data_IF_331286265518
#
_entry.id   IF_331286265518
#
_cell.length_a   1.000
_cell.length_b   1.000
_cell.length_c   1.000
_cell.angle_alpha   90.00
_cell.angle_beta   90.00
_cell.angle_gamma   90.00
#
_symmetry.space_group_name_H-M   'P 1'
#
loop_
_entity.id
_entity.type
_entity.pdbx_description
1 polymer ?
#
# COMPACT_ATOMS: atom_id res chain seq x y z
N UNK A 1 -2.48 17.37 52.52
CA UNK A 1 -2.43 16.66 51.62
C UNK A 1 -1.35 15.57 51.75
N UNK A 2 -1.83 14.25 51.57
CA UNK A 2 -0.66 13.19 52.13
C UNK A 2 0.14 12.56 51.67
N UNK A 3 1.18 13.39 50.76
CA UNK A 3 2.39 13.12 49.94
C UNK A 3 2.96 11.47 50.03
N UNK A 4 3.00 11.27 50.43
CA UNK A 4 3.43 9.32 50.57
C UNK A 4 2.43 8.90 49.80
N UNK A 5 0.86 9.27 49.72
CA UNK A 5 -0.13 8.40 48.98
C UNK A 5 -0.41 8.87 47.55
N UNK A 6 0.06 10.15 47.33
CA UNK A 6 0.15 10.61 46.16
C UNK A 6 1.54 10.53 45.28
N UNK A 7 2.36 10.28 45.89
CA UNK A 7 3.48 9.59 45.49
C UNK A 7 3.65 8.29 44.76
N UNK A 8 2.67 7.28 45.75
CA UNK A 8 2.77 5.64 45.56
C UNK A 8 1.54 5.67 43.98
N UNK A 9 0.49 6.97 43.80
CA UNK A 9 -0.26 7.10 43.09
C UNK A 9 0.14 7.08 41.85
N UNK A 10 1.64 8.19 41.43
CA UNK A 10 2.06 8.19 40.47
C UNK A 10 3.13 7.19 40.05
N UNK A 11 3.47 6.87 41.23
CA UNK A 11 4.40 5.61 40.64
C UNK A 11 3.40 3.96 40.30
N UNK A 12 2.39 3.98 40.40
CA UNK A 12 1.26 3.08 40.01
C UNK A 12 0.98 3.00 38.63
N UNK A 13 0.24 4.51 38.59
CA UNK A 13 -0.27 5.10 36.79
C UNK A 13 1.18 4.95 36.11
N UNK A 14 2.42 5.69 36.43
CA UNK A 14 3.63 5.06 35.58
C UNK A 14 3.92 3.84 35.22
N UNK A 15 3.80 2.67 36.42
CA UNK A 15 3.70 1.35 36.06
C UNK A 15 3.09 0.61 35.18
N UNK A 16 2.01 1.25 35.24
CA UNK A 16 0.90 0.67 34.04
C UNK A 16 0.66 1.17 33.08
N UNK A 17 1.24 2.07 32.53
CA UNK A 17 2.13 3.30 31.49
C UNK A 17 2.97 2.16 30.97
N UNK A 18 4.07 1.91 31.25
CA UNK A 18 5.02 1.34 31.00
C UNK A 18 4.85 -0.35 30.80
N UNK A 19 3.90 -0.96 31.86
CA UNK A 19 3.07 -1.94 31.05
C UNK A 19 2.05 -2.22 29.79
N UNK A 20 1.55 -1.07 29.27
CA UNK A 20 0.70 -0.78 28.28
C UNK A 20 1.93 -0.68 27.08
N UNK A 21 2.90 0.41 26.92
CA UNK A 21 4.36 0.02 26.40
C UNK A 21 4.40 -1.03 25.85
N UNK A 22 4.96 -2.06 26.94
CA UNK A 22 5.40 -2.91 26.74
C UNK A 22 4.52 -3.92 25.85
N UNK A 23 3.17 -3.72 26.44
CA UNK A 23 2.52 -4.65 25.25
C UNK A 23 1.88 -4.46 24.14
N UNK A 24 2.02 -2.85 24.05
CA UNK A 24 1.94 -2.46 22.40
C UNK A 24 3.45 -3.05 21.59
N UNK A 25 4.56 -2.81 22.51
CA UNK A 25 5.84 -2.95 21.89
C UNK A 25 5.95 -4.36 20.81
N UNK A 26 5.21 -5.43 22.35
CA UNK A 26 5.31 -6.67 21.37
C UNK A 26 4.20 -7.45 20.74
N UNK A 27 2.90 -6.71 20.74
CA UNK A 27 2.09 -6.78 20.06
C UNK A 27 2.10 -5.91 18.76
N UNK A 28 2.96 -4.45 18.53
CA UNK A 28 2.65 -3.96 17.69
C UNK A 28 2.61 -4.33 16.14
N UNK A 29 2.84 -5.60 16.04
CA UNK A 29 2.63 -6.51 14.33
C UNK A 29 0.89 -7.03 14.08
N UNK A 30 0.73 -7.20 15.42
CA UNK A 30 -0.65 -7.94 15.11
C UNK A 30 -1.46 -6.63 15.18
N UNK A 31 -0.88 -5.63 15.58
CA UNK A 31 -2.13 -3.99 15.83
C UNK A 31 -1.62 -3.79 14.20
N UNK A 32 -1.14 -3.71 13.72
CA UNK A 32 -0.82 -3.38 12.57
C UNK A 32 -1.60 -3.83 11.41
N UNK A 33 -0.75 -5.13 11.45
CA UNK A 33 -1.22 -6.29 9.99
C UNK A 33 -2.25 -6.71 10.49
N UNK A 34 -3.30 -6.70 10.04
CA UNK A 34 -4.78 -6.85 9.73
C UNK A 34 -5.32 -8.33 9.04
N UNK A 35 -4.53 -9.04 8.69
CA UNK A 35 -4.48 -10.13 7.55
C UNK A 35 -5.98 -10.86 7.75
N UNK A 36 -7.02 -10.90 6.88
CA UNK A 36 -8.27 -11.86 7.11
C UNK A 36 -8.21 -13.03 6.08
N UNK A 37 -8.50 -14.04 6.46
CA UNK A 37 -8.63 -15.28 5.70
C UNK A 37 -10.40 -15.51 5.46
N UNK A 38 -10.51 -15.17 4.42
CA UNK A 38 -11.74 -15.22 3.94
C UNK A 38 -12.22 -15.87 2.55
N UNK A 39 -13.57 -16.64 2.75
CA UNK A 39 -13.63 -17.56 1.53
C UNK A 39 -13.56 -16.48 0.59
N UNK A 40 -12.83 -16.86 -0.35
CA UNK A 40 -12.79 -16.67 -1.76
C UNK A 40 -14.29 -16.62 -2.62
N UNK A 41 -14.54 -15.42 -3.53
CA UNK A 41 -15.53 -15.44 -4.02
C UNK A 41 -15.15 -14.68 -5.33
N UNK A 42 -15.03 -15.05 -5.58
CA UNK A 42 -14.47 -15.32 -7.12
C UNK A 42 -15.36 -15.01 -8.29
N UNK A 43 -16.78 -14.72 -7.94
CA UNK A 43 -18.08 -14.42 -8.47
C UNK A 43 -17.63 -12.98 -8.71
N UNK A 44 -17.30 -12.03 -7.97
CA UNK A 44 -17.27 -10.38 -7.89
C UNK A 44 -15.80 -10.69 -9.27
N UNK A 45 -15.28 -11.09 -9.69
CA UNK A 45 -14.18 -10.94 -10.99
C UNK A 45 -14.64 -10.97 -12.24
N UNK A 46 -15.07 -9.81 -12.78
CA UNK A 46 -15.63 -10.05 -14.05
C UNK A 46 -15.02 -10.61 -15.59
N UNK A 47 -13.87 -10.03 -15.24
CA UNK A 47 -12.77 -10.40 -16.30
C UNK A 47 -12.10 -12.21 -15.99
N UNK A 48 -11.45 -12.43 -17.35
CA UNK A 48 -11.02 -13.89 -17.02
C UNK A 48 -9.99 -14.03 -16.72
N UNK A 49 -9.39 -13.70 -15.11
CA UNK A 49 -8.21 -13.66 -14.49
C UNK A 49 -7.66 -15.14 -14.19
N UNK A 50 -6.56 -15.37 -14.13
CA UNK A 50 -5.89 -16.68 -13.39
C UNK A 50 -5.48 -16.47 -12.15
N UNK A 51 -5.62 -17.16 -11.10
CA UNK A 51 -5.16 -18.02 -9.81
C UNK A 51 -3.62 -18.16 -9.94
N UNK A 52 -2.93 -17.40 -9.58
CA UNK A 52 -1.27 -17.67 -9.71
C UNK A 52 -0.15 -17.71 -8.21
N UNK A 53 0.43 -18.46 -8.24
CA UNK A 53 1.31 -18.47 -6.97
C UNK A 53 2.61 -17.89 -7.30
N UNK A 54 3.40 -16.61 -6.63
CA UNK A 54 4.35 -16.35 -6.75
C UNK A 54 5.49 -16.61 -5.53
N UNK A 55 6.50 -17.28 -5.96
CA UNK A 55 7.23 -17.45 -4.64
C UNK A 55 8.27 -16.43 -4.28
N UNK A 56 8.63 -16.12 -2.96
CA UNK A 56 9.17 -14.94 -2.62
C UNK A 56 10.55 -15.70 -2.14
N UNK A 57 11.59 -15.05 -1.51
CA UNK A 57 12.80 -15.66 -1.47
C UNK A 57 12.71 -16.45 0.17
N UNK A 58 11.96 -16.76 0.18
CA UNK A 58 11.33 -17.24 1.66
C UNK A 58 10.70 -18.32 1.52
N UNK A 59 10.69 -19.02 -0.11
CA UNK A 59 9.76 -19.72 -0.76
C UNK A 59 8.55 -19.86 0.39
N UNK A 60 7.70 -18.86 0.20
CA UNK A 60 6.43 -18.58 0.80
C UNK A 60 5.96 -18.24 -1.01
N UNK A 61 4.57 -19.19 -0.65
CA UNK A 61 3.72 -19.11 -2.07
C UNK A 61 2.92 -18.06 -1.92
N UNK A 62 3.04 -16.82 -2.64
CA UNK A 62 2.02 -15.76 -2.34
C UNK A 62 0.80 -15.80 -3.43
N UNK A 63 -0.39 -16.12 -2.76
CA UNK A 63 -1.64 -16.44 -3.76
C UNK A 63 -1.78 -15.00 -4.41
N UNK A 64 -1.79 -14.43 -5.94
CA UNK A 64 -2.02 -13.76 -6.53
C UNK A 64 -3.22 -14.27 -7.78
N UNK A 65 -3.41 -12.94 -8.37
CA UNK A 65 -4.91 -12.99 -9.35
C UNK A 65 -3.80 -12.19 -10.90
N UNK A 66 -3.84 -12.98 -11.83
CA UNK A 66 -3.40 -12.52 -13.36
C UNK A 66 -4.36 -12.21 -13.98
N UNK A 67 -4.44 -11.40 -14.71
CA UNK A 67 -5.18 -10.99 -15.68
C UNK A 67 -4.59 -10.91 -16.79
N UNK A 68 -4.55 -11.52 -18.36
CA UNK A 68 -3.82 -11.29 -19.35
C UNK A 68 -4.56 -10.46 -20.35
N UNK A 69 -4.12 -9.44 -20.48
CA UNK A 69 -4.86 -8.70 -21.71
C UNK A 69 -4.96 -9.67 -23.35
N UNK A 70 -6.34 -9.59 -23.76
CA UNK A 70 -5.77 -10.08 -25.01
C UNK A 70 -5.25 -9.56 -26.32
N UNK A 71 -4.98 -8.77 -25.97
CA UNK A 71 -3.71 -7.51 -27.30
C UNK A 71 -2.89 -8.19 -26.99
N UNK A 72 -1.90 -8.57 -26.23
CA UNK A 72 -0.61 -9.41 -26.22
C UNK A 72 0.42 -8.12 -25.85
N UNK A 73 -0.27 -7.07 -25.08
CA UNK A 73 0.52 -6.01 -24.81
C UNK A 73 1.61 -6.27 -23.27
N UNK A 74 2.53 -5.35 -22.91
CA UNK A 74 3.31 -6.02 -22.02
C UNK A 74 2.77 -5.20 -20.85
N UNK A 75 2.63 -3.75 -21.22
CA UNK A 75 2.42 -3.50 -20.30
C UNK A 75 1.31 -3.74 -19.32
N UNK A 76 1.93 -3.34 -18.01
CA UNK A 76 0.95 -4.27 -16.65
C UNK A 76 1.15 -3.69 -15.65
N UNK A 77 -0.12 -3.41 -14.66
CA UNK A 77 -0.42 -2.86 -13.60
C UNK A 77 0.07 -3.65 -12.57
N UNK A 78 0.28 -3.90 -11.76
CA UNK A 78 1.08 -4.54 -10.70
C UNK A 78 0.22 -3.98 -9.29
N UNK A 79 -0.48 -4.68 -8.65
CA UNK A 79 -1.15 -3.86 -7.59
C UNK A 79 -0.78 -4.71 -6.12
N UNK A 80 -0.45 -3.54 -5.22
CA UNK A 80 -0.27 -4.03 -4.03
C UNK A 80 -1.08 -3.56 -2.72
N UNK A 81 -2.05 -4.34 -2.10
CA UNK A 81 -3.32 -4.24 -1.83
C UNK A 81 -2.81 -3.26 -0.10
N UNK A 82 -4.44 -2.38 0.47
CA UNK A 82 -3.75 -1.74 1.51
C UNK A 82 -3.28 -3.10 2.93
N UNK A 83 -3.23 -2.53 4.07
CA UNK A 83 -3.45 -3.18 5.39
C UNK A 83 -4.55 -4.27 5.93
N UNK A 84 -5.67 -4.45 5.04
CA UNK A 84 -6.87 -4.97 5.57
C UNK A 84 -7.75 -5.50 4.42
N UNK A 85 -8.19 -6.80 4.72
CA UNK A 85 -9.10 -7.47 3.47
C UNK A 85 -8.07 -8.25 3.01
N UNK A 86 -9.04 -9.17 2.29
CA UNK A 86 -8.75 -10.23 1.27
C UNK A 86 -7.96 -9.45 0.12
N UNK A 87 -7.89 -10.49 -1.18
CA UNK A 87 -7.56 -9.46 -2.40
C UNK A 87 -8.59 -9.54 -3.12
N UNK A 88 -9.92 -10.68 -2.85
CA UNK A 88 -11.23 -10.08 -3.61
C UNK A 88 -11.84 -8.52 -3.16
N UNK A 89 -11.26 -8.34 -2.17
CA UNK A 89 -12.28 -6.37 -1.85
C UNK A 89 -11.70 -5.65 -3.07
N UNK A 90 -10.49 -6.12 -3.92
CA UNK A 90 -9.86 -5.22 -5.33
C UNK A 90 -10.52 -5.55 -6.64
N UNK A 91 -11.38 -6.48 -6.22
CA UNK A 91 -11.95 -6.85 -7.88
C UNK A 91 -12.65 -5.93 -8.24
N UNK A 92 -13.55 -5.27 -7.82
CA UNK A 92 -14.19 -4.26 -8.66
C UNK A 92 -13.21 -2.91 -9.00
N UNK A 93 -12.27 -2.72 -8.79
CA UNK A 93 -10.72 -2.06 -8.95
C UNK A 93 -10.22 -2.79 -10.75
N UNK A 94 -10.05 -3.94 -10.28
CA UNK A 94 -9.43 -4.72 -11.33
C UNK A 94 -10.45 -4.78 -12.62
N UNK A 95 -11.47 -5.03 -12.29
CA UNK A 95 -13.06 -4.79 -13.41
C UNK A 95 -12.89 -3.18 -13.79
N UNK A 96 -12.81 -2.12 -13.07
CA UNK A 96 -12.80 -0.58 -13.64
C UNK A 96 -11.14 -0.75 -14.66
N UNK A 97 -10.17 -0.94 -14.14
CA UNK A 97 -8.78 -0.79 -14.83
C UNK A 97 -8.70 -1.86 -16.15
N UNK A 98 -9.12 -2.73 -16.05
CA UNK A 98 -9.05 -3.44 -17.17
C UNK A 98 -9.98 -3.44 -18.49
N UNK A 99 -10.10 -1.95 -18.49
CA UNK A 99 -10.57 -0.99 -19.62
C UNK A 99 -9.10 -0.74 -20.43
N UNK A 100 -8.17 -0.46 -20.00
CA UNK A 100 -7.01 -0.23 -20.28
C UNK A 100 -6.39 -1.54 -20.96
N UNK A 101 -5.38 -0.91 -21.93
CA UNK A 101 -4.92 -2.19 -22.78
C UNK A 101 -3.58 -2.61 -22.00
N UNK A 102 -3.62 -3.46 -21.08
CA UNK A 102 -2.59 -3.67 -19.98
C UNK A 102 -3.10 -4.92 -19.12
N UNK A 103 -1.91 -6.21 -19.02
CA UNK A 103 -2.33 -7.14 -18.24
C UNK A 103 -2.47 -6.46 -16.61
N UNK A 104 -3.19 -7.34 -16.03
CA UNK A 104 -3.36 -6.99 -14.53
C UNK A 104 -2.43 -8.03 -13.17
N UNK A 105 -1.96 -8.14 -12.48
CA UNK A 105 -1.09 -8.66 -11.52
C UNK A 105 -1.40 -8.34 -10.10
N UNK A 106 -2.74 -8.46 -9.21
CA UNK A 106 -3.04 -8.41 -8.01
C UNK A 106 -1.88 -9.01 -7.01
N UNK A 107 -1.27 -9.19 -5.98
CA UNK A 107 -0.56 -9.93 -5.59
C UNK A 107 -1.32 -9.96 -3.77
N UNK A 108 -1.46 -11.15 -3.05
CA UNK A 108 -1.52 -11.26 -1.90
C UNK A 108 -0.34 -11.44 -1.01
N UNK A 109 -0.17 -9.92 0.09
CA UNK A 109 1.35 -10.30 0.92
C UNK A 109 1.06 -11.10 2.04
N UNK A 110 1.92 -12.23 2.46
CA UNK A 110 2.69 -13.17 2.92
C UNK A 110 1.90 -12.89 4.42
N UNK A 111 1.00 -13.68 5.28
CA UNK A 111 -0.26 -13.73 6.16
C UNK A 111 -1.80 -13.41 5.59
N UNK A 112 -1.81 -13.15 4.72
CA UNK A 112 -3.11 -12.01 3.96
C UNK A 112 -3.34 -13.10 3.12
N UNK A 113 -4.70 -13.36 2.77
CA UNK A 113 -5.29 -14.98 1.63
C UNK A 113 -5.20 -15.83 1.97
N UNK A 114 -4.44 -16.10 3.47
CA UNK A 114 -4.35 -17.81 3.25
C UNK A 114 -3.45 -18.01 3.25
N UNK A 115 -1.96 -17.13 2.82
CA UNK A 115 -0.53 -17.40 2.38
C UNK A 115 -0.04 -17.48 3.97
N UNK A 116 1.34 -17.66 3.88
CA UNK A 116 2.06 -18.41 5.40
C UNK A 116 3.07 -17.34 5.64
N UNK A 117 3.65 -17.29 6.58
CA UNK A 117 4.50 -16.41 6.98
C UNK A 117 4.14 -15.13 7.78
N UNK A 118 4.96 -14.38 8.55
CA UNK A 118 4.43 -13.19 9.13
C UNK A 118 4.63 -11.99 8.33
N UNK A 119 4.18 -10.79 8.24
CA UNK A 119 3.72 -9.87 7.89
C UNK A 119 4.86 -8.45 8.52
N UNK A 120 6.06 -7.71 7.92
CA UNK A 120 7.01 -6.91 8.47
C UNK A 120 7.15 -6.11 7.21
N UNK A 121 7.63 -4.99 7.33
CA UNK A 121 8.02 -4.02 6.09
C UNK A 121 9.24 -4.71 5.61
N UNK A 122 10.16 -5.32 5.70
CA UNK A 122 10.88 -5.76 5.09
C UNK A 122 10.19 -7.18 4.28
N UNK A 123 9.56 -7.71 5.20
CA UNK A 123 9.00 -8.81 4.66
C UNK A 123 8.12 -8.59 3.43
N UNK A 124 7.21 -7.38 3.52
CA UNK A 124 6.19 -6.97 2.16
C UNK A 124 6.93 -6.35 1.09
N UNK A 125 8.59 -5.83 1.47
CA UNK A 125 9.07 -5.63 0.07
C UNK A 125 9.87 -6.82 -0.66
N UNK A 126 10.04 -7.81 0.46
CA UNK A 126 10.57 -8.88 -0.39
C UNK A 126 9.73 -9.44 -1.49
N UNK A 127 8.53 -9.66 -0.75
CA UNK A 127 7.06 -9.73 -1.60
C UNK A 127 7.06 -9.40 -3.03
N UNK A 128 6.77 -8.16 -3.45
CA UNK A 128 7.22 -6.68 -3.80
C UNK A 128 8.40 -7.25 -5.19
N UNK A 129 9.10 -7.37 -4.58
CA UNK A 129 10.30 -7.49 -5.61
C UNK A 129 10.20 -8.73 -6.18
N UNK A 130 9.67 -9.64 -5.14
CA UNK A 130 9.33 -11.32 -5.74
C UNK A 130 8.31 -11.23 -6.92
N UNK A 131 7.64 -10.54 -6.70
CA UNK A 131 6.51 -10.16 -7.98
C UNK A 131 6.49 -9.26 -8.97
N UNK A 132 7.69 -8.69 -8.81
CA UNK A 132 8.75 -7.90 -10.05
C UNK A 132 9.49 -9.03 -11.04
N UNK A 133 10.12 -9.62 -10.14
CA UNK A 133 11.02 -10.62 -10.78
C UNK A 133 9.93 -11.61 -11.69
N UNK A 134 8.89 -12.26 -10.82
CA UNK A 134 8.16 -12.91 -11.56
C UNK A 134 7.45 -12.25 -13.13
N UNK A 135 7.15 -10.74 -13.32
CA UNK A 135 7.02 -10.60 -14.32
C UNK A 135 7.89 -10.10 -15.23
N UNK A 136 9.42 -10.24 -15.07
CA UNK A 136 10.43 -10.30 -15.22
C UNK A 136 11.00 -11.62 -16.33
N UNK A 137 10.60 -12.64 -15.83
CA UNK A 137 10.26 -14.17 -15.67
C UNK A 137 9.44 -14.32 -17.18
N UNK A 138 8.66 -12.93 -16.89
CA UNK A 138 7.64 -13.12 -18.51
C UNK A 138 7.98 -12.10 -19.36
N UNK A 139 8.95 -11.86 -19.48
CA UNK A 139 9.79 -10.79 -20.46
C UNK A 139 8.75 -9.59 -20.20
N UNK A 140 8.12 -9.42 -19.05
CA UNK A 140 7.64 -7.97 -18.89
C UNK A 140 8.73 -7.18 -17.87
N UNK A 141 9.10 -5.96 -18.31
CA UNK A 141 11.03 -5.01 -17.93
C UNK A 141 9.78 -4.24 -16.93
N UNK A 142 10.54 -3.85 -15.95
CA UNK A 142 10.04 -2.43 -15.57
C UNK A 142 9.72 -1.62 -15.97
N UNK A 143 10.02 -1.09 -17.25
CA UNK A 143 9.39 0.01 -18.10
C UNK A 143 8.37 -0.34 -18.58
N UNK A 144 7.29 -1.31 -18.60
CA UNK A 144 6.21 -1.83 -18.70
C UNK A 144 5.75 -1.95 -17.62
N UNK A 145 5.93 -1.71 -16.69
CA UNK A 145 5.02 -2.05 -15.29
C UNK A 145 4.59 -0.70 -14.44
N UNK A 146 3.31 -0.69 -14.64
CA UNK A 146 2.90 0.70 -13.43
C UNK A 146 2.49 0.12 -12.32
N UNK A 147 3.45 0.85 -10.86
CA UNK A 147 2.44 0.10 -9.72
C UNK A 147 1.78 0.61 -9.20
N UNK A 148 0.79 0.09 -8.72
CA UNK A 148 -0.40 0.71 -7.75
C UNK A 148 -0.18 0.02 -6.61
N UNK A 149 -0.65 1.14 -5.80
CA UNK A 149 -0.52 0.50 -4.16
C UNK A 149 -1.31 1.70 -3.55
N UNK A 150 -2.46 0.93 -2.68
CA UNK A 150 -3.47 1.27 -1.71
C UNK A 150 -2.85 1.26 -0.33
N UNK A 151 -2.53 2.30 0.46
CA UNK A 151 -2.78 2.75 1.81
C UNK A 151 -1.58 2.38 2.24
N UNK A 152 -0.90 1.06 2.62
CA UNK A 152 0.16 0.37 3.44
C UNK A 152 0.78 -0.28 2.17
N UNK A 153 -0.12 -0.36 1.12
CA UNK A 153 0.90 -0.47 -0.33
C UNK A 153 1.36 0.59 -1.13
N UNK A 154 0.73 1.81 -0.38
CA UNK A 154 1.72 3.16 -1.34
C UNK A 154 3.17 3.07 -1.09
N UNK A 155 3.07 2.57 0.21
CA UNK A 155 4.76 2.77 1.26
C UNK A 155 5.46 2.09 0.34
N UNK A 156 4.95 0.38 0.18
CA UNK A 156 5.89 -0.64 -0.94
C UNK A 156 6.29 0.14 -2.18
N UNK A 157 5.44 0.39 -2.54
CA UNK A 157 4.80 0.81 -4.33
C UNK A 157 6.68 2.14 -3.83
N UNK A 158 6.45 3.19 -3.50
CA UNK A 158 7.33 4.00 -3.35
C UNK A 158 8.57 3.56 -2.80
N UNK A 159 9.05 2.53 -1.65
CA UNK A 159 10.55 1.56 -1.42
C UNK A 159 10.86 0.87 -2.96
N UNK A 160 10.14 0.37 -3.48
CA UNK A 160 10.53 -0.39 -4.72
C UNK A 160 10.93 0.45 -6.13
N UNK A 161 10.01 1.43 -5.75
CA UNK A 161 10.44 2.79 -7.26
C UNK A 161 11.35 3.32 -7.43
N UNK A 162 11.99 3.21 -5.70
CA UNK A 162 13.32 4.33 -5.86
C UNK A 162 14.60 4.12 -6.97
N UNK A 163 15.15 4.86 -7.69
CA UNK A 163 15.85 4.50 -8.46
C UNK A 163 16.07 3.59 -9.25
N UNK A 164 14.39 2.97 -9.68
CA UNK A 164 14.42 2.37 -10.81
C UNK A 164 12.66 2.99 -11.72
N UNK A 165 13.66 2.99 -12.92
CA UNK A 165 12.16 3.18 -14.22
C UNK A 165 11.05 2.48 -14.41
N UNK A 166 9.94 2.65 -13.76
CA UNK A 166 8.81 2.05 -14.14
C UNK A 166 7.85 3.06 -14.79
N UNK A 167 7.27 1.97 -15.36
CA UNK A 167 6.03 2.73 -16.73
C UNK A 167 5.47 4.16 -15.74
N UNK A 168 4.72 4.29 -14.81
CA UNK A 168 4.38 4.80 -13.65
C UNK A 168 4.24 4.59 -12.57
N UNK A 169 3.88 5.25 -11.50
CA UNK A 169 2.90 4.86 -9.76
C UNK A 169 1.71 5.34 -9.76
N UNK A 170 0.77 4.68 -9.40
CA UNK A 170 -0.48 4.90 -9.06
C UNK A 170 -0.66 5.13 -7.31
N UNK A 171 -0.91 5.56 -6.66
CA UNK A 171 -0.97 5.66 -4.98
C UNK A 171 -2.05 6.30 -4.79
N UNK A 172 -3.16 5.25 -3.81
CA UNK A 172 -4.14 5.94 -3.35
C UNK A 172 -3.42 5.57 -1.94
N UNK A 173 -4.09 6.58 -1.53
CA UNK A 173 -4.19 7.30 0.02
C UNK A 173 -2.94 7.26 1.05
N UNK A 174 -1.76 7.87 0.61
CA UNK A 174 -0.31 7.77 0.77
C UNK A 174 -0.19 8.01 1.84
N UNK A 175 0.89 7.87 2.83
CA UNK A 175 1.16 7.87 3.78
C UNK A 175 2.68 8.82 3.91
N UNK A 176 3.17 9.58 4.84
CA UNK A 176 4.23 10.04 4.88
C UNK A 176 5.05 8.89 5.57
N UNK A 177 4.44 8.51 7.11
CA UNK A 177 5.28 7.40 7.58
C UNK A 177 4.61 6.44 8.52
N UNK A 178 4.87 5.54 8.91
CA UNK A 178 3.97 4.75 9.87
C UNK A 178 4.37 5.51 10.82
N UNK A 179 5.03 6.29 11.02
CA UNK A 179 5.49 6.84 12.21
C UNK A 179 4.40 8.11 12.34
N UNK A 180 4.60 8.60 11.72
CA UNK A 180 2.89 9.94 11.66
C UNK A 180 1.93 9.33 11.91
N UNK A 181 1.69 8.27 10.74
CA UNK A 181 0.30 7.54 11.20
C UNK A 181 0.10 7.34 12.49
N UNK A 182 0.99 6.63 13.38
CA UNK A 182 0.32 6.31 14.40
C UNK A 182 0.60 7.14 15.34
N UNK A 183 1.64 8.40 15.40
CA UNK A 183 1.33 10.02 16.13
C UNK A 183 0.30 10.37 16.35
N UNK A 184 -0.86 9.88 15.06
CA UNK A 184 -2.19 10.30 14.76
C UNK A 184 -3.00 9.90 15.79
N UNK A 185 -2.94 8.63 15.64
CA UNK A 185 -4.01 7.91 16.10
C UNK A 185 -3.61 7.59 17.74
N UNK A 186 -2.34 7.68 17.87
CA UNK A 186 -1.78 7.10 19.12
C UNK A 186 -0.93 8.36 19.78
N UNK A 187 -1.18 9.41 19.98
CA UNK A 187 -0.31 10.77 20.49
C UNK A 187 0.05 10.50 21.70
N UNK A 188 -0.44 9.59 22.19
CA UNK A 188 0.16 9.54 23.74
C UNK A 188 1.21 8.78 23.97
N UNK A 189 1.27 7.64 23.06
CA UNK A 189 2.87 6.21 22.93
C UNK A 189 4.08 7.02 22.26
N UNK A 190 4.77 6.24 22.81
CA UNK A 190 6.17 7.25 22.10
C UNK A 190 7.16 6.13 20.48
N UNK A 191 5.85 6.67 19.78
CA UNK A 191 6.36 5.76 18.60
C UNK A 191 7.05 5.59 17.55
N UNK A 192 7.49 6.97 17.91
CA UNK A 192 8.87 7.13 16.98
C UNK A 192 10.35 6.31 17.52
N UNK A 193 10.32 5.80 18.62
CA UNK A 193 10.79 4.53 19.70
C UNK A 193 10.40 3.21 19.08
N UNK A 194 9.00 3.22 19.33
CA UNK A 194 9.06 2.07 19.63
C UNK A 194 8.65 1.02 18.39
N UNK A 195 8.51 1.83 17.05
CA UNK A 195 7.83 1.22 15.82
C UNK A 195 8.95 0.22 15.13
N UNK A 196 8.97 -0.74 15.36
CA UNK A 196 10.09 -1.73 14.31
C UNK A 196 9.75 -1.16 12.67
N UNK A 197 8.46 -1.37 12.33
CA UNK A 197 7.84 -1.18 10.61
C UNK A 197 7.36 0.29 10.29
N UNK A 198 8.51 0.85 10.43
CA UNK A 198 8.35 2.33 10.08
C UNK A 198 7.63 3.06 8.77
N UNK A 199 8.16 2.39 7.59
CA UNK A 199 7.44 3.12 5.95
C UNK A 199 7.94 4.21 6.21
N UNK A 200 8.65 4.55 6.08
CA UNK A 200 9.71 6.15 5.97
C UNK A 200 9.47 7.40 4.25
N UNK A 201 7.93 6.80 3.74
CA UNK A 201 7.79 7.21 2.24
C UNK A 201 8.32 8.55 1.93
N UNK A 202 7.97 9.80 2.89
CA UNK A 202 8.76 11.17 2.87
C UNK A 202 10.05 11.07 2.90
N UNK A 203 11.02 10.57 2.70
CA UNK A 203 12.22 10.10 2.73
C UNK A 203 12.51 9.42 1.74
N UNK A 204 11.67 8.39 0.64
CA UNK A 204 11.87 8.03 -0.33
C UNK A 204 11.48 8.48 -1.51
N UNK A 205 10.27 9.23 -1.83
CA UNK A 205 9.87 9.20 -2.61
C UNK A 205 10.50 10.38 -3.60
N UNK A 206 11.33 11.14 -2.76
CA UNK A 206 12.28 12.60 -3.41
C UNK A 206 12.81 11.35 -4.84
N UNK A 207 13.36 9.84 -4.22
CA UNK A 207 14.10 9.30 -5.07
C UNK A 207 13.38 8.22 -6.65
N UNK A 208 12.20 8.77 -6.59
CA UNK A 208 11.27 7.66 -7.46
C UNK A 208 11.06 8.78 -9.02
N UNK A 209 11.40 8.28 -10.03
CA UNK A 209 12.25 8.88 -11.29
C UNK A 209 10.74 9.01 -12.12
N UNK A 210 9.73 7.55 -11.67
CA UNK A 210 8.82 7.83 -12.42
C UNK A 210 7.67 8.68 -12.55
N UNK A 211 6.99 9.03 -13.47
CA UNK A 211 5.40 9.42 -13.15
C UNK A 211 4.60 8.92 -12.13
N UNK A 212 4.06 10.26 -11.52
CA UNK A 212 3.04 9.83 -10.48
C UNK A 212 1.41 9.97 -10.60
N UNK A 213 0.80 9.33 -10.04
CA UNK A 213 -0.15 10.01 -9.84
C UNK A 213 -0.89 9.60 -8.55
N UNK A 214 -1.43 10.60 -7.61
CA UNK A 214 -1.67 10.25 -6.37
C UNK A 214 -3.37 10.75 -6.52
N UNK A 215 -3.86 9.52 -5.67
CA UNK A 215 -5.27 10.27 -5.32
C UNK A 215 -5.67 9.62 -3.70
N UNK A 216 -6.39 10.77 -3.64
CA UNK A 216 -7.08 10.68 -1.34
C UNK A 216 -7.94 11.84 -1.33
N UNK A 217 -8.80 10.98 -0.36
CA UNK A 217 -9.97 11.86 0.39
C UNK A 217 -9.83 12.25 1.07
N UNK A 218 -10.37 13.72 0.91
CA UNK A 218 -10.03 15.11 2.09
C UNK A 218 -10.25 14.80 3.37
N UNK A 219 -11.21 14.19 3.90
CA UNK A 219 -11.99 13.61 4.80
C UNK A 219 -11.84 12.29 5.50
N UNK A 220 -10.05 11.85 4.82
CA UNK A 220 -10.24 10.22 5.08
C UNK A 220 -9.41 10.67 6.67
N UNK A 221 -9.61 9.80 7.80
CA UNK A 221 -10.02 9.71 9.04
C UNK A 221 -8.66 8.64 9.02
N UNK A 222 -8.63 8.08 8.21
CA UNK A 222 -7.24 6.41 8.48
C UNK A 222 -6.07 7.14 8.32
N UNK A 223 -5.89 7.63 7.29
CA UNK A 223 -4.59 8.52 6.79
C UNK A 223 -4.87 9.63 6.42
N UNK A 224 -4.71 10.65 7.41
CA UNK A 224 -5.24 11.89 7.23
C UNK A 224 -4.24 13.06 5.98
N UNK A 225 -5.68 13.25 5.30
CA UNK A 225 -5.04 13.95 3.70
C UNK A 225 -3.86 14.56 3.88
N UNK A 226 -3.37 15.61 4.56
CA UNK A 226 -2.30 16.51 4.80
C UNK A 226 -1.00 14.98 4.53
N UNK A 227 -1.14 13.40 5.39
CA UNK A 227 0.17 12.78 4.43
C UNK A 227 0.40 12.70 2.88
N UNK A 228 -0.59 12.44 2.79
CA UNK A 228 -1.12 12.70 0.88
C UNK A 228 -1.23 13.36 -0.03
N UNK A 229 -0.78 15.16 0.86
CA UNK A 229 -0.58 16.03 -0.03
C UNK A 229 0.87 16.43 0.57
N UNK A 230 1.15 16.06 1.52
CA UNK A 230 2.66 16.39 1.71
C UNK A 230 3.71 14.92 0.90
N UNK A 231 2.94 13.87 0.11
CA UNK A 231 3.63 12.87 -0.66
C UNK A 231 3.81 13.29 -2.00
N UNK A 232 2.26 14.08 -2.47
CA UNK A 232 2.53 15.22 -3.92
C UNK A 232 3.53 16.24 -3.66
N UNK A 233 3.61 16.74 -2.52
CA UNK A 233 4.72 17.68 -2.85
C UNK A 233 5.87 17.47 -2.87
N UNK A 234 6.55 16.17 -2.43
CA UNK A 234 8.06 16.07 -2.04
C UNK A 234 8.30 15.39 -3.36
N UNK A 235 7.21 14.40 -4.00
CA UNK A 235 7.28 13.86 -5.80
C UNK A 235 7.79 14.56 -6.79
N UNK A 236 8.93 13.47 -7.30
CA UNK A 236 8.77 14.60 -8.50
C UNK A 236 8.36 15.05 -9.79
N UNK A 237 8.28 15.55 -10.84
CA UNK A 237 7.63 15.66 -12.07
C UNK A 237 8.06 14.64 -12.77
N UNK A 238 7.37 14.01 -13.90
CA UNK A 238 5.68 14.28 -13.87
C UNK A 238 5.11 13.88 -12.83
N UNK A 239 4.15 14.85 -12.45
CA UNK A 239 3.29 14.21 -11.62
C UNK A 239 1.68 14.59 -11.31
N UNK A 240 0.55 14.16 -11.60
CA UNK A 240 -0.77 14.61 -11.31
C UNK A 240 -1.50 14.01 -10.12
N UNK A 241 -2.59 14.84 -9.20
CA UNK A 241 -3.17 14.35 -7.95
C UNK A 241 -4.84 14.58 -8.55
N UNK A 242 -5.72 13.48 -7.79
CA UNK A 242 -6.97 13.60 -7.64
C UNK A 242 -7.25 13.72 -5.87
N UNK A 243 -7.52 14.61 -5.55
CA UNK A 243 -8.18 15.19 -4.64
C UNK A 243 -9.34 15.67 -4.50
N UNK A 244 -10.18 14.24 -3.60
CA UNK A 244 -11.77 14.71 -3.56
C UNK A 244 -12.71 14.81 -1.97
N UNK A 245 -13.46 15.65 -2.33
CA UNK A 245 -14.38 15.88 -0.84
C UNK A 245 -14.99 14.78 -0.64
N UNK A 246 -14.65 13.63 -0.22
CA UNK A 246 -15.16 12.63 0.25
C UNK A 246 -14.42 11.81 1.98
N UNK A 247 -14.82 11.48 2.50
CA UNK A 247 -14.92 11.17 3.82
C UNK A 247 -14.52 9.27 4.04
N UNK A 248 -14.26 8.48 3.37
CA UNK A 248 -14.24 7.01 2.65
C UNK A 248 -12.34 7.63 3.19
N UNK A 249 -12.24 6.29 3.03
CA UNK A 249 -10.35 6.09 3.75
C UNK A 249 -10.00 5.82 1.77
N UNK A 250 -10.81 5.32 0.99
CA UNK A 250 -10.69 4.55 -0.29
C UNK A 250 -11.16 5.76 -1.28
N UNK A 251 -10.85 5.91 -2.51
CA UNK A 251 -11.53 7.13 -3.28
C UNK A 251 -12.99 6.45 -4.34
N UNK A 252 -13.84 6.83 -4.03
CA UNK A 252 -14.91 6.30 -5.09
C UNK A 252 -14.35 6.07 -6.62
N UNK A 253 -14.35 5.20 -7.22
CA UNK A 253 -14.18 4.91 -8.67
C UNK A 253 -15.28 5.42 -9.63
N UNK A 254 -15.35 6.58 -9.65
CA UNK A 254 -16.53 7.40 -10.34
C UNK A 254 -15.82 7.49 -11.76
N UNK A 255 -17.08 8.68 -12.31
CA UNK A 255 -16.46 8.73 -13.85
C UNK A 255 -15.64 10.08 -13.68
N UNK A 256 -15.20 11.38 -12.91
CA UNK A 256 -14.24 11.80 -12.44
C UNK A 256 -12.65 11.40 -12.22
N UNK A 257 -12.76 10.65 -11.22
CA UNK A 257 -11.64 9.04 -11.09
C UNK A 257 -11.08 9.04 -12.28
N UNK A 258 -12.30 7.91 -13.22
CA UNK A 258 -11.57 7.48 -13.98
C UNK A 258 -11.30 8.73 -15.45
N UNK A 259 -11.52 9.39 -15.53
CA UNK A 259 -11.14 10.71 -16.48
C UNK A 259 -9.60 11.04 -16.15
N UNK A 260 -9.15 11.28 -14.87
CA UNK A 260 -7.99 11.80 -14.48
C UNK A 260 -7.85 10.85 -14.91
N UNK A 261 -7.42 9.25 -14.59
CA UNK A 261 -6.52 8.23 -14.69
C UNK A 261 -6.31 8.21 -16.16
N UNK A 262 -7.65 8.43 -17.21
CA UNK A 262 -7.30 8.33 -18.80
C UNK A 262 -6.11 9.28 -18.77
N UNK A 263 -5.81 10.64 -18.15
CA UNK A 263 -5.04 11.91 -18.49
C UNK A 263 -3.77 11.55 -18.03
N UNK A 264 -3.50 10.65 -16.71
CA UNK A 264 -2.31 9.98 -16.59
C UNK A 264 -1.86 8.86 -17.37
N UNK A 265 -3.08 7.89 -17.94
CA UNK A 265 -2.63 6.76 -18.80
C UNK A 265 -1.66 7.74 -19.80
N UNK A 266 -2.63 8.58 -20.59
CA UNK A 266 -1.95 9.34 -21.65
C UNK A 266 -0.54 10.14 -21.49
N UNK A 267 -0.22 10.51 -20.52
CA UNK A 267 0.63 10.88 -19.99
C UNK A 267 2.04 10.06 -20.06
N UNK A 268 1.33 8.70 -18.88
CA UNK A 268 2.51 7.96 -19.06
C UNK A 268 3.38 7.21 -20.65
N UNK A 269 2.25 7.30 -21.68
CA UNK A 269 2.12 6.32 -22.59
C UNK A 269 3.49 7.38 -23.93
N UNK A 270 3.12 9.07 -23.15
CA UNK A 270 3.92 10.22 -24.18
C UNK A 270 5.51 10.11 -22.88
N UNK A 271 5.33 9.48 -21.99
CA UNK A 271 7.23 9.73 -21.36
C UNK A 271 7.90 8.41 -21.35
N UNK A 272 9.00 9.34 -22.21
CA UNK A 272 10.23 8.10 -22.73
C UNK A 272 11.76 8.58 -22.02
#
# INVERSE_FOLDING_TARGET
>A
MNYSLTIKIILILLFIYLLIIFYVYTKQRSLLYVPQIDNYDDELLIIPAEKVFIENSLNIKLRSIFYKHPSNTKTTLLMFHGNAGPIENRFYKINKLSKYDQNILLISWRSYSGNDGEPTEDGLYDDARSAIKWLEEKNISKKDIIIYGESLGTAVTIEIAQNNNFKGLILEAPFTSMIDAAKFHYPYLPVSIMLKDKYLSDKKIKNVISPIFIMHAIGDDIVPFRMGEKIYELANSPKSSYFVDENEHLVTYDENLMNMMDEFYETIINYE
#
